data_IF_567066676598
#
_entry.id   IF_567066676598
#
_cell.length_a   1.000
_cell.length_b   1.000
_cell.length_c   1.000
_cell.angle_alpha   90.00
_cell.angle_beta   90.00
_cell.angle_gamma   90.00
#
_symmetry.space_group_name_H-M   'P 1'
#
loop_
_entity.id
_entity.type
_entity.pdbx_description
1 polymer ?
#
# COMPACT_ATOMS: atom_id res chain seq x y z
N UNK A 1 -5.61 2.91 18.77
CA UNK A 1 -5.35 1.92 18.59
C UNK A 1 -4.62 1.48 17.00
N UNK A 2 -3.46 0.71 16.87
CA UNK A 2 -2.92 1.03 15.74
C UNK A 2 -3.94 0.09 14.54
N UNK A 3 -4.06 0.52 13.62
CA UNK A 3 -4.62 -0.16 12.84
C UNK A 3 -3.40 -0.77 11.69
N UNK A 4 -3.28 -2.27 11.48
CA UNK A 4 -2.84 -2.83 10.55
C UNK A 4 -3.50 -3.55 9.29
N UNK A 5 -3.03 -3.10 8.15
CA UNK A 5 -4.08 -3.28 7.25
C UNK A 5 -2.70 -4.06 6.16
N UNK A 6 -3.20 -4.52 5.43
CA UNK A 6 -2.41 -5.91 4.23
C UNK A 6 -3.53 -5.18 3.04
N UNK A 7 -2.72 -4.72 1.99
CA UNK A 7 -3.35 -4.35 -0.01
C UNK A 7 -2.96 -5.49 -0.30
N UNK A 8 -3.67 -6.41 -1.44
CA UNK A 8 -2.84 -6.80 -2.30
C UNK A 8 -3.67 -6.95 -3.44
N UNK A 9 -3.00 -7.18 -5.06
CA UNK A 9 -3.20 -7.10 -5.69
C UNK A 9 -2.38 -7.26 -7.07
N UNK A 10 -3.46 -7.69 -8.26
CA UNK A 10 -2.39 -8.01 -9.29
C UNK A 10 -2.46 -7.21 -10.65
N UNK A 11 -1.19 -6.90 -11.54
CA UNK A 11 -1.52 -5.55 -12.58
C UNK A 11 -1.02 -7.18 -13.71
N UNK A 12 -1.42 -5.94 -14.82
CA UNK A 12 -1.21 -6.50 -16.00
C UNK A 12 0.22 -6.48 -16.50
N UNK A 13 1.07 -7.48 -16.86
CA UNK A 13 2.61 -7.79 -17.00
C UNK A 13 2.76 -6.63 -17.51
N UNK A 14 2.27 -5.34 -18.22
CA UNK A 14 2.84 -4.36 -19.35
C UNK A 14 2.74 -3.71 -18.33
N UNK A 15 2.23 -3.77 -16.75
CA UNK A 15 1.95 -2.80 -16.20
C UNK A 15 2.60 -2.67 -15.03
N UNK A 16 3.59 -3.60 -15.08
CA UNK A 16 4.62 -4.15 -13.77
C UNK A 16 5.45 -2.49 -13.56
N UNK A 17 6.15 -2.32 -14.59
CA UNK A 17 6.84 -1.42 -14.53
C UNK A 17 6.37 0.16 -14.20
N UNK A 18 5.25 0.48 -14.64
CA UNK A 18 4.63 1.65 -14.28
C UNK A 18 4.06 1.87 -13.09
N UNK A 19 3.51 0.48 -12.30
CA UNK A 19 3.35 0.45 -11.15
C UNK A 19 4.16 0.34 -10.02
N UNK A 20 5.63 0.04 -9.98
CA UNK A 20 6.78 0.20 -9.47
C UNK A 20 7.42 1.27 -9.45
N UNK A 21 7.56 2.08 -10.09
CA UNK A 21 7.86 3.84 -10.53
C UNK A 21 6.64 4.33 -9.62
N UNK A 22 5.24 4.36 -9.69
CA UNK A 22 4.69 4.96 -8.66
C UNK A 22 4.55 4.85 -7.33
N UNK A 23 5.46 3.32 -6.74
CA UNK A 23 5.58 2.95 -5.34
C UNK A 23 6.59 3.16 -5.19
N UNK A 24 7.62 3.65 -5.77
CA UNK A 24 8.78 4.61 -5.80
C UNK A 24 8.80 5.73 -5.13
N UNK A 25 7.94 6.15 -6.17
CA UNK A 25 7.28 8.09 -5.94
C UNK A 25 6.38 8.07 -4.36
N UNK A 26 5.47 7.10 -3.98
CA UNK A 26 4.59 7.46 -3.17
C UNK A 26 4.81 6.89 -1.99
N UNK A 27 5.85 5.67 -1.43
CA UNK A 27 5.98 5.23 -0.63
C UNK A 27 7.47 6.49 0.12
N UNK A 28 7.91 7.23 -0.15
CA UNK A 28 8.84 8.35 0.13
C UNK A 28 8.18 9.53 0.46
N UNK A 29 6.47 9.81 -0.35
CA UNK A 29 6.00 10.87 0.33
C UNK A 29 5.40 10.69 1.37
N UNK A 30 4.68 8.80 1.38
CA UNK A 30 3.95 9.27 2.12
C UNK A 30 4.98 8.85 4.12
N UNK A 31 5.86 8.57 3.93
CA UNK A 31 7.48 8.79 5.16
C UNK A 31 7.66 10.44 5.25
N UNK A 32 7.39 11.05 4.17
CA UNK A 32 7.69 12.57 4.64
C UNK A 32 6.97 13.52 5.31
N UNK A 33 5.64 13.02 4.62
CA UNK A 33 4.35 13.88 5.06
C UNK A 33 3.11 13.16 5.75
N UNK A 34 3.46 11.81 6.44
CA UNK A 34 1.93 11.33 6.69
C UNK A 34 3.14 10.77 8.33
N UNK A 35 3.04 11.39 9.44
CA UNK A 35 3.48 10.93 10.56
C UNK A 35 2.45 9.54 11.76
N UNK A 36 1.34 9.77 10.98
CA UNK A 36 0.50 8.98 11.58
C UNK A 36 0.22 7.51 10.55
N UNK A 37 1.63 7.68 9.73
CA UNK A 37 1.80 6.15 8.80
C UNK A 37 2.57 5.62 9.45
N UNK A 38 2.77 4.56 10.51
CA UNK A 38 3.90 4.17 11.47
C UNK A 38 4.53 3.57 10.36
N UNK A 39 4.25 2.63 9.47
CA UNK A 39 4.88 2.00 8.50
C UNK A 39 3.98 1.61 7.18
N UNK A 40 4.84 1.22 5.91
CA UNK A 40 4.29 1.67 5.21
C UNK A 40 5.33 1.03 4.37
N UNK A 41 5.01 -0.37 3.54
CA UNK A 41 5.96 -1.23 3.00
C UNK A 41 5.28 -2.03 1.36
N UNK A 42 5.78 -1.80 0.64
CA UNK A 42 5.21 -2.20 -0.77
C UNK A 42 6.25 -3.48 -1.03
N UNK A 43 5.62 -4.92 -1.68
CA UNK A 43 6.41 -5.86 -1.85
C UNK A 43 5.78 -6.54 -3.30
N UNK A 44 6.73 -6.89 -3.91
CA UNK A 44 6.41 -7.78 -4.65
C UNK A 44 6.41 -9.03 -4.87
N UNK A 45 5.33 -9.79 -5.68
CA UNK A 45 6.26 -11.15 -4.78
C UNK A 45 7.41 -11.84 -5.89
N UNK A 46 7.65 -12.64 -5.31
CA UNK A 46 9.13 -13.08 -5.71
C UNK A 46 8.83 -14.33 -7.74
N UNK A 47 8.16 -15.04 -7.12
CA UNK A 47 7.28 -15.83 -8.07
C UNK A 47 6.63 -15.71 -9.26
N UNK A 48 5.96 -14.38 -8.49
CA UNK A 48 4.77 -13.90 -9.97
C UNK A 48 4.74 -12.60 -9.67
N UNK A 49 5.51 -11.83 -10.42
CA UNK A 49 5.77 -10.49 -10.23
C UNK A 49 4.70 -9.58 -11.03
N UNK A 50 3.62 -9.86 -11.33
CA UNK A 50 2.32 -9.39 -11.58
C UNK A 50 1.60 -9.01 -10.14
N UNK A 51 2.13 -9.92 -9.06
CA UNK A 51 1.24 -9.51 -7.73
C UNK A 51 1.91 -8.98 -6.39
N UNK A 52 1.32 -8.17 -6.20
CA UNK A 52 2.13 -6.91 -4.83
C UNK A 52 1.18 -7.13 -3.56
N UNK A 53 2.12 -6.56 -2.48
CA UNK A 53 1.23 -6.64 -1.48
C UNK A 53 2.01 -5.52 -0.82
N UNK A 54 0.88 -4.80 -0.54
CA UNK A 54 1.53 -3.35 0.76
C UNK A 54 0.94 -3.47 2.10
N UNK A 55 1.88 -3.66 3.02
CA UNK A 55 1.67 -3.57 4.39
C UNK A 55 2.20 -2.28 5.13
N UNK A 56 1.03 -1.75 5.83
CA UNK A 56 1.32 -0.82 6.29
C UNK A 56 0.30 -0.18 7.89
N UNK A 57 0.74 0.45 8.86
CA UNK A 57 0.66 0.41 10.05
C UNK A 57 -0.02 1.95 10.16
N UNK A 58 -1.43 2.09 10.78
CA UNK A 58 -1.47 3.68 10.91
C UNK A 58 -1.71 3.72 12.41
N UNK A 59 -1.34 4.98 13.09
CA UNK A 59 -1.31 4.86 14.58
C UNK A 59 -3.23 4.83 14.98
N UNK A 60 -3.60 5.34 14.21
CA UNK A 60 -5.11 5.38 14.69
C UNK A 60 -6.35 5.83 13.41
N UNK A 61 -7.61 5.85 13.52
CA UNK A 61 -8.45 6.19 12.43
C UNK A 61 -8.52 7.29 12.09
N UNK A 62 -7.69 8.81 12.93
CA UNK A 62 -7.46 9.55 11.91
C UNK A 62 -6.31 9.47 11.20
N UNK A 63 -5.39 8.93 11.47
CA UNK A 63 -4.22 9.05 10.37
C UNK A 63 -5.26 8.38 9.50
N UNK A 64 -5.21 7.44 9.49
CA UNK A 64 -5.98 6.36 8.14
C UNK A 64 -6.99 7.41 7.59
N UNK A 65 -7.64 8.06 8.01
CA UNK A 65 -8.54 8.91 7.14
C UNK A 65 -7.82 9.60 6.33
N UNK A 66 -6.75 10.76 7.02
CA UNK A 66 -5.62 11.57 6.46
C UNK A 66 -4.79 11.11 4.82
N UNK A 67 -4.70 9.34 5.64
CA UNK A 67 -3.52 8.72 4.23
C UNK A 67 -4.85 8.61 3.39
N UNK A 68 -6.12 7.53 3.76
CA UNK A 68 -7.36 7.54 2.33
C UNK A 68 -7.55 9.10 1.72
N UNK A 69 -7.91 9.84 2.38
CA UNK A 69 -8.11 11.46 1.32
C UNK A 69 -7.00 12.03 1.25
N UNK A 70 -5.64 11.61 0.88
CA UNK A 70 -4.60 12.48 0.24
C UNK A 70 -4.63 12.51 -0.82
N UNK A 71 -4.04 13.79 -1.71
CA UNK A 71 -3.70 13.76 -2.94
C UNK A 71 -2.83 12.83 -3.41
N UNK A 72 -1.81 12.44 -2.71
CA UNK A 72 -0.44 11.04 -3.19
C UNK A 72 -0.73 9.66 -3.17
N UNK A 73 -2.64 9.52 -2.50
CA UNK A 73 -3.13 8.42 -2.25
C UNK A 73 -3.68 8.28 -4.04
N UNK A 74 -4.52 9.23 -4.71
CA UNK A 74 -5.10 9.41 -5.15
C UNK A 74 -4.12 9.04 -6.83
N UNK A 75 -3.19 10.20 -6.45
CA UNK A 75 -2.18 9.83 -7.86
C UNK A 75 -2.13 8.45 -7.99
N UNK A 76 -1.18 7.68 -6.81
CA UNK A 76 -1.46 6.39 -6.66
C UNK A 76 -2.22 5.69 -7.40
N UNK A 77 -3.72 5.68 -7.11
CA UNK A 77 -4.19 4.90 -7.81
C UNK A 77 -4.86 5.31 -9.02
N UNK A 78 -4.76 6.52 -9.36
CA UNK A 78 -4.71 6.54 -10.67
C UNK A 78 -3.62 5.99 -11.52
N UNK A 79 -2.34 5.89 -10.75
CA UNK A 79 -0.99 4.97 -11.45
C UNK A 79 -1.54 3.82 -12.02
N UNK A 80 -2.14 2.77 -10.89
CA UNK A 80 -2.10 1.38 -10.59
C UNK A 80 -3.52 0.83 -11.46
N UNK A 81 -4.81 1.23 -10.57
CA UNK A 81 -6.10 1.12 -11.54
C UNK A 81 -5.97 0.78 -12.36
N UNK A 82 -5.87 1.55 -13.59
CA UNK A 82 -5.99 1.11 -15.40
C UNK A 82 -4.64 -0.55 -15.13
N UNK A 83 -4.15 -0.67 -15.12
CA UNK A 83 -2.96 -2.11 -14.67
C UNK A 83 -3.49 -3.08 -13.97
N UNK A 84 -4.47 -3.27 -13.38
CA UNK A 84 -4.99 -3.97 -12.53
C UNK A 84 -5.70 -4.76 -13.57
N UNK A 85 -5.66 -6.02 -13.10
CA UNK A 85 -5.82 -7.73 -13.85
C UNK A 85 -6.70 -8.67 -12.22
N UNK A 86 -7.51 -9.36 -13.10
CA UNK A 86 -8.30 -10.31 -11.66
C UNK A 86 -8.82 -9.86 -10.90
N UNK A 87 -9.69 -8.08 -10.77
CA UNK A 87 -10.55 -7.62 -9.99
C UNK A 87 -9.57 -6.57 -9.54
N UNK A 88 -10.31 -6.02 -7.71
CA UNK A 88 -9.71 -4.85 -7.51
C UNK A 88 -8.88 -5.07 -6.45
N UNK A 89 -8.32 -4.56 -6.02
CA UNK A 89 -7.51 -4.73 -4.54
C UNK A 89 -8.22 -4.76 -3.26
N UNK A 90 -7.38 -5.89 -2.84
CA UNK A 90 -8.00 -6.53 -1.88
C UNK A 90 -7.32 -5.92 -0.58
N UNK A 91 -8.36 -5.40 0.40
CA UNK A 91 -7.77 -4.54 1.86
C UNK A 91 -7.68 -5.59 2.65
N UNK A 92 -7.65 -5.66 3.98
CA UNK A 92 -7.89 -7.05 4.90
C UNK A 92 -6.69 -6.34 6.09
N UNK A 93 -7.62 -6.20 6.96
CA UNK A 93 -7.69 -5.48 8.54
C UNK A 93 -6.95 -7.00 9.48
N UNK A 94 -5.45 -6.83 10.19
CA UNK A 94 -4.99 -7.75 10.97
C UNK A 94 -5.03 -6.95 12.49
N UNK A 95 -5.19 -7.66 13.25
CA UNK A 95 -5.16 -7.66 14.66
C UNK A 95 -3.56 -8.24 15.00
N UNK A 96 -2.60 -7.55 16.01
CA UNK A 96 -1.60 -7.80 15.70
C UNK A 96 -1.45 -9.20 16.92
N UNK A 97 -0.75 -10.41 17.17
CA UNK A 97 -1.31 -10.96 18.06
C UNK A 97 0.20 -11.23 18.66
N UNK A 98 1.71 -11.18 18.27
CA UNK A 98 2.69 -11.09 18.76
C UNK A 98 3.91 -10.68 17.44
N UNK A 99 5.04 -10.23 18.30
CA UNK A 99 6.13 -9.85 17.50
C UNK A 99 6.91 -10.40 18.04
N UNK A 100 8.48 -10.36 17.57
CA UNK A 100 9.64 -10.75 18.14
C UNK A 100 10.64 -9.57 18.35
N UNK A 101 10.32 -8.41 18.25
CA UNK A 101 10.83 -7.06 18.11
C UNK A 101 9.40 -6.22 18.49
N UNK A 102 10.38 -4.88 18.72
CA UNK A 102 9.09 -3.77 19.44
C UNK A 102 9.23 -2.84 18.20
#
# INVERSE_FOLDING_TARGET
MPIHTIAQYRVKPSGIDKVKRAIAEFVPYVRANEPGTKLYQAWQQKDDPTRFGHFFIFEDEAAHAAHAGSEAVKRFEAAYRPELSEGDVVFTDYQLVAANRR
#
